data_IF_268824067701
#
_entry.id   IF_268824067701
#
_cell.length_a   1.000
_cell.length_b   1.000
_cell.length_c   1.000
_cell.angle_alpha   90.00
_cell.angle_beta   90.00
_cell.angle_gamma   90.00
#
_symmetry.space_group_name_H-M   'P 1'
#
loop_
_entity.id
_entity.type
_entity.pdbx_description
1 polymer ?
#
# COMPACT_ATOMS: atom_id res chain seq x y z
N UNK A 1 -8.50 1.67 -30.78
CA UNK A 1 -8.34 0.98 -29.51
C UNK A 1 -8.64 1.71 -28.63
N UNK A 2 -9.32 1.67 -27.23
CA UNK A 2 -9.67 2.94 -26.22
C UNK A 2 -8.65 2.63 -25.56
N UNK A 3 -7.48 3.42 -25.16
CA UNK A 3 -6.50 3.42 -23.92
C UNK A 3 -7.49 4.15 -22.37
N UNK A 4 -7.64 2.81 -21.29
CA UNK A 4 -8.27 2.87 -20.72
C UNK A 4 -7.72 4.22 -19.32
N UNK A 5 -7.82 5.46 -19.76
CA UNK A 5 -7.61 6.35 -18.57
C UNK A 5 -7.76 5.82 -17.45
N UNK A 6 -6.85 5.61 -16.94
CA UNK A 6 -7.44 5.20 -15.21
C UNK A 6 -7.67 6.40 -15.08
N UNK A 7 -8.72 6.81 -14.28
CA UNK A 7 -9.23 7.99 -13.54
C UNK A 7 -9.01 7.26 -12.06
N UNK A 8 -7.83 7.95 -11.43
CA UNK A 8 -7.33 7.63 -9.98
C UNK A 8 -8.62 8.80 -9.27
N UNK A 9 -9.29 8.26 -9.15
CA UNK A 9 -10.60 8.66 -8.08
C UNK A 9 -9.59 10.12 -7.25
N UNK A 10 -10.04 11.38 -7.69
CA UNK A 10 -9.39 12.46 -6.35
C UNK A 10 -9.88 12.08 -5.06
N UNK A 11 -8.89 12.49 -4.38
CA UNK A 11 -9.56 12.15 -2.74
C UNK A 11 -10.02 11.01 -2.35
N UNK A 12 -9.25 9.51 -2.76
CA UNK A 12 -9.76 8.28 -2.31
C UNK A 12 -9.28 8.29 -0.56
N UNK A 13 -10.40 8.57 0.41
CA UNK A 13 -10.04 8.08 1.64
C UNK A 13 -9.19 7.18 1.98
N UNK A 14 -9.73 6.12 1.61
CA UNK A 14 -8.70 4.89 1.85
C UNK A 14 -7.36 4.61 1.27
N UNK A 15 -6.99 5.16 -0.01
CA UNK A 15 -5.92 5.59 -0.21
C UNK A 15 -5.03 6.01 0.30
N UNK A 16 -5.52 7.62 0.74
CA UNK A 16 -4.64 8.46 1.54
C UNK A 16 -4.67 7.93 3.65
N UNK A 17 -5.37 7.34 3.86
CA UNK A 17 -5.25 6.93 4.80
C UNK A 17 -4.32 5.25 4.98
N UNK A 18 -4.23 5.10 3.63
CA UNK A 18 -2.99 3.98 3.79
C UNK A 18 -1.98 4.69 3.39
N UNK A 19 -1.56 5.82 3.21
CA UNK A 19 -0.52 6.49 2.53
C UNK A 19 -0.38 7.17 4.15
N UNK A 20 -0.92 7.37 5.15
CA UNK A 20 -0.53 7.67 6.65
C UNK A 20 0.45 7.01 6.94
N UNK A 21 0.94 5.52 6.78
CA UNK A 21 1.21 4.01 7.22
C UNK A 21 2.15 4.01 6.42
N UNK A 22 2.33 4.04 4.91
CA UNK A 22 3.31 3.19 3.75
C UNK A 22 3.91 4.56 3.30
N UNK A 23 5.07 4.61 2.90
CA UNK A 23 5.76 5.24 1.58
C UNK A 23 5.53 3.21 0.49
N UNK A 24 5.40 4.34 -0.58
CA UNK A 24 5.45 3.42 -1.78
C UNK A 24 6.31 3.85 -2.99
N UNK A 25 7.69 3.37 -3.55
CA UNK A 25 8.44 3.71 -4.56
C UNK A 25 8.45 2.25 -5.38
N UNK A 26 8.21 2.72 -6.61
CA UNK A 26 8.41 1.75 -7.77
C UNK A 26 8.83 0.29 -7.49
N UNK A 27 9.12 -0.34 -6.65
CA UNK A 27 8.62 -1.52 -6.48
C UNK A 27 9.56 -1.94 -5.03
N UNK A 28 8.81 -0.98 -3.97
CA UNK A 28 9.17 -1.01 -2.82
C UNK A 28 8.32 -0.37 -1.56
N UNK A 29 7.40 -1.08 -0.92
CA UNK A 29 7.03 -0.16 0.27
C UNK A 29 7.84 -0.06 1.45
N UNK A 30 7.79 1.15 2.27
CA UNK A 30 8.56 1.41 3.24
C UNK A 30 7.44 1.81 4.74
N UNK A 31 7.71 1.61 5.54
CA UNK A 31 6.71 2.00 7.15
C UNK A 31 7.25 3.41 7.21
N UNK A 32 6.57 4.28 7.08
CA UNK A 32 6.76 5.24 8.04
C UNK A 32 7.27 5.53 9.19
N UNK A 33 7.31 4.75 9.66
CA UNK A 33 7.73 5.01 11.09
C UNK A 33 8.48 4.26 11.39
N UNK A 34 9.23 3.21 11.72
CA UNK A 34 10.24 2.26 11.38
C UNK A 34 11.51 2.50 10.32
N UNK A 35 10.85 2.63 8.86
CA UNK A 35 11.73 2.39 8.15
C UNK A 35 12.03 1.22 7.01
N UNK A 36 11.73 0.06 7.88
CA UNK A 36 12.00 -1.01 7.06
C UNK A 36 10.75 -1.34 6.08
N UNK A 37 11.36 -1.91 5.05
CA UNK A 37 10.98 -2.39 3.77
C UNK A 37 10.93 -3.12 3.59
N UNK A 38 9.85 -3.49 2.09
CA UNK A 38 9.32 -4.74 1.63
C UNK A 38 9.51 -4.75 -0.09
N UNK A 39 10.09 -5.66 -0.70
CA UNK A 39 9.85 -5.54 -2.13
C UNK A 39 8.47 -6.01 -2.46
N UNK A 40 8.06 -5.64 -3.79
CA UNK A 40 7.31 -6.07 -4.16
C UNK A 40 7.17 -7.59 -4.96
N UNK A 41 8.31 -8.15 -4.85
CA UNK A 41 8.64 -9.65 -5.47
C UNK A 41 8.15 -10.24 -4.00
N UNK A 42 8.26 -9.80 -2.73
CA UNK A 42 7.70 -10.19 -1.32
C UNK A 42 6.68 -9.95 -1.18
N UNK A 43 5.59 -9.48 -2.34
CA UNK A 43 4.35 -9.23 -1.62
C UNK A 43 3.10 -10.46 -1.05
N UNK A 44 3.51 -11.79 -1.07
CA UNK A 44 3.23 -12.78 -0.88
C UNK A 44 3.18 -12.92 0.89
N UNK A 45 4.22 -12.61 0.85
CA UNK A 45 4.49 -12.72 2.45
C UNK A 45 4.18 -11.33 3.65
N UNK A 46 4.35 -11.64 4.82
CA UNK A 46 4.13 -10.66 5.78
C UNK A 46 4.74 -9.63 5.81
N UNK A 47 4.28 -8.71 5.58
CA UNK A 47 5.85 -7.36 6.00
C UNK A 47 6.16 -7.12 7.67
N UNK A 48 7.02 -7.18 7.69
CA UNK A 48 8.33 -7.55 8.79
C UNK A 48 8.71 -6.25 9.18
N UNK A 49 8.52 -5.58 10.53
CA UNK A 49 9.05 -3.98 10.82
C UNK A 49 9.87 -4.71 11.68
N UNK A 50 10.81 -3.43 11.71
CA UNK A 50 12.42 -3.34 12.68
C UNK A 50 11.33 -3.40 14.22
N UNK A 51 12.03 -3.95 14.88
CA UNK A 51 12.05 -4.01 16.58
C UNK A 51 11.78 -2.79 17.05
N UNK A 52 10.70 -2.65 17.98
CA UNK A 52 10.18 -1.54 18.53
C UNK A 52 9.17 -0.32 17.90
N UNK A 53 8.82 -0.68 16.23
CA UNK A 53 7.59 -0.35 15.76
C UNK A 53 6.64 -0.59 16.05
N UNK A 54 5.99 0.45 16.99
CA UNK A 54 4.38 0.76 17.61
C UNK A 54 3.40 0.21 16.67
N UNK A 55 4.00 0.30 15.23
CA UNK A 55 2.85 -0.29 14.49
C UNK A 55 2.43 -1.94 14.02
N UNK A 56 4.11 -2.62 14.32
CA UNK A 56 3.20 -3.94 14.14
C UNK A 56 2.17 -5.04 14.14
N UNK A 57 1.68 -4.48 15.07
CA UNK A 57 0.81 -5.48 16.05
C UNK A 57 -1.09 -4.89 15.46
N UNK A 58 -0.69 -3.25 15.01
CA UNK A 58 -2.21 -2.82 14.87
C UNK A 58 -2.58 -2.75 13.64
N UNK A 59 -0.87 -2.52 12.66
CA UNK A 59 -2.07 -2.19 10.93
C UNK A 59 -1.40 -3.40 10.34
N UNK A 60 -2.58 -3.66 9.00
CA UNK A 60 -2.30 -4.65 7.95
C UNK A 60 -0.62 -4.88 7.79
N UNK A 61 -0.92 -6.90 7.93
CA UNK A 61 0.75 -7.49 7.63
C UNK A 61 1.42 -7.71 5.98
N UNK A 62 0.08 -6.88 5.38
CA UNK A 62 0.10 -7.33 3.92
C UNK A 62 -0.24 -5.83 2.60
N UNK A 63 0.44 -4.81 3.00
CA UNK A 63 0.77 -4.07 2.79
C UNK A 63 0.12 -3.85 1.21
N UNK A 64 1.01 -4.48 0.28
CA UNK A 64 0.80 -4.73 -1.33
C UNK A 64 -0.42 -5.20 -1.72
N UNK A 65 -1.45 -6.40 -0.70
CA UNK A 65 -2.30 -6.51 -0.84
C UNK A 65 -3.22 -5.52 -0.26
N UNK A 66 -3.46 -4.84 0.32
CA UNK A 66 -4.14 -3.21 0.80
C UNK A 66 -4.21 -3.00 -0.67
N UNK A 67 -2.63 -2.11 -0.62
CA UNK A 67 -2.83 -1.43 -2.09
C UNK A 67 -3.46 -1.70 -3.33
N UNK A 68 -3.07 -3.53 -3.68
CA UNK A 68 -4.11 -4.05 -4.84
C UNK A 68 -5.47 -4.13 -4.43
N UNK A 69 -5.87 -4.38 -3.55
CA UNK A 69 -7.19 -4.26 -2.82
C UNK A 69 -8.14 -2.56 -3.22
N UNK A 70 -7.20 -1.64 -2.70
CA UNK A 70 -7.56 -0.09 -3.14
C UNK A 70 -7.59 0.16 -4.55
N UNK A 71 -6.37 0.28 -5.41
CA UNK A 71 -6.71 0.37 -6.69
C UNK A 71 -7.63 -0.30 -7.57
N UNK A 72 -8.00 -1.78 -7.32
CA UNK A 72 -9.04 -2.65 -8.08
C UNK A 72 -10.24 -2.11 -7.50
N UNK A 73 -10.72 -1.70 -6.41
CA UNK A 73 -11.99 -0.87 -6.23
C UNK A 73 -11.77 0.93 -7.00
N UNK A 74 -10.85 1.23 -7.50
CA UNK A 74 -10.96 2.27 -7.98
C UNK A 74 -10.73 2.37 -9.53
N UNK A 75 -10.08 0.93 -9.60
CA UNK A 75 -10.70 1.36 -11.07
C UNK A 75 -12.20 0.72 -11.91
N UNK A 76 -12.29 -0.39 -10.53
CA UNK A 76 -14.22 -0.83 -11.13
C UNK A 76 -14.93 0.20 -10.88
N UNK A 77 -14.74 1.30 -10.52
CA UNK A 77 -15.70 2.86 -9.98
C UNK A 77 -15.53 3.56 -11.33
N UNK A 78 -14.50 3.40 -12.51
CA UNK A 78 -14.34 4.16 -13.36
C UNK A 78 -14.88 3.59 -15.13
#
# INVERSE_FOLDING_TARGET
>A
MMVAHLRVVPNDRTLDSWKLHWIHDETTIHCRRCLASQSVFDASQPFVHNIGCGRGDAFSHYPWQDLAAILKAQLQQA
#
